data_IF_681490385860
#
_entry.id   IF_681490385860
#
_cell.length_a   1.000
_cell.length_b   1.000
_cell.length_c   1.000
_cell.angle_alpha   90.00
_cell.angle_beta   90.00
_cell.angle_gamma   90.00
#
_symmetry.space_group_name_H-M   'P 1'
#
loop_
_entity.id
_entity.type
_entity.pdbx_description
1 polymer ?
#
# COMPACT_ATOMS: atom_id res chain seq x y z
N UNK A 1 20.89 -14.58 12.50
CA UNK A 1 21.33 -14.60 14.23
C UNK A 1 22.79 -14.46 13.82
N UNK A 2 23.94 -14.50 15.03
CA UNK A 2 25.33 -14.12 14.10
C UNK A 2 26.04 -14.79 13.56
N UNK A 3 25.02 -15.92 13.86
CA UNK A 3 26.08 -16.66 12.49
C UNK A 3 25.54 -16.70 11.18
N UNK A 4 24.29 -16.67 11.03
CA UNK A 4 23.75 -16.19 9.18
C UNK A 4 24.43 -14.35 9.42
N UNK A 5 24.64 -13.45 10.41
CA UNK A 5 25.51 -12.51 9.65
C UNK A 5 26.49 -12.79 9.26
N UNK A 6 27.70 -13.65 10.17
CA UNK A 6 28.61 -14.02 9.89
C UNK A 6 29.40 -14.50 8.37
N UNK A 7 28.32 -16.09 8.21
CA UNK A 7 28.19 -16.23 6.71
C UNK A 7 27.75 -15.10 5.73
N UNK A 8 26.62 -13.92 6.00
CA UNK A 8 26.19 -13.37 5.13
C UNK A 8 27.48 -12.55 4.30
N UNK A 9 28.58 -11.77 5.40
CA UNK A 9 29.97 -11.08 5.65
C UNK A 9 30.65 -11.80 4.68
N UNK A 10 30.66 -12.78 4.66
CA UNK A 10 31.94 -13.57 4.45
C UNK A 10 31.38 -13.75 2.85
N UNK A 11 30.02 -14.38 2.57
CA UNK A 11 29.61 -14.68 0.88
C UNK A 11 29.10 -13.26 0.14
N UNK A 12 28.68 -12.03 0.96
CA UNK A 12 28.44 -11.00 0.41
C UNK A 12 29.53 -10.70 -0.56
N UNK A 13 28.93 -9.98 -2.23
CA UNK A 13 30.00 -9.26 -3.07
C UNK A 13 30.48 -8.13 -2.38
N UNK A 14 31.63 -7.80 -3.25
CA UNK A 14 32.23 -6.88 -2.27
C UNK A 14 32.64 -5.60 -3.21
N UNK A 15 32.09 -5.39 -4.51
CA UNK A 15 31.56 -4.64 -5.31
C UNK A 15 30.15 -3.33 -5.05
N UNK A 16 29.20 -4.26 -4.44
CA UNK A 16 27.47 -4.15 -4.13
C UNK A 16 27.72 -3.46 -2.79
N UNK A 17 26.99 -1.87 -2.30
CA UNK A 17 27.12 -1.79 -1.31
C UNK A 17 25.97 -1.65 -0.40
N UNK A 18 25.96 -2.34 0.19
CA UNK A 18 25.09 -2.85 1.81
C UNK A 18 24.54 -1.69 2.55
N UNK A 19 23.35 -1.68 3.31
CA UNK A 19 23.11 -1.21 4.35
C UNK A 19 22.65 -2.33 4.77
N UNK A 20 22.95 -2.17 6.34
CA UNK A 20 22.25 -2.98 7.59
C UNK A 20 21.55 -2.45 8.31
N UNK A 21 20.17 -2.39 8.84
CA UNK A 21 18.93 -2.06 9.65
C UNK A 21 18.73 -2.75 10.95
N UNK A 22 18.00 -2.13 12.11
CA UNK A 22 17.43 -3.01 13.28
C UNK A 22 15.77 -4.04 12.00
N UNK A 23 15.69 -4.79 12.16
CA UNK A 23 14.52 -5.28 11.88
C UNK A 23 13.17 -5.46 12.61
N UNK A 24 12.04 -4.41 12.14
CA UNK A 24 11.36 -4.05 12.58
C UNK A 24 9.89 -4.92 12.69
N UNK A 25 9.46 -5.33 13.96
CA UNK A 25 8.25 -6.21 13.65
C UNK A 25 6.76 -5.51 13.51
N UNK A 26 6.41 -4.79 12.25
CA UNK A 26 5.45 -4.19 11.72
C UNK A 26 4.29 -4.85 10.73
N UNK A 27 3.12 -3.46 10.66
CA UNK A 27 2.51 -3.58 9.58
C UNK A 27 3.13 -2.14 8.04
N UNK A 28 3.33 -2.19 7.43
CA UNK A 28 3.16 -0.69 6.77
C UNK A 28 1.99 -0.37 6.76
N UNK A 29 2.21 0.81 7.29
CA UNK A 29 0.97 1.84 6.72
C UNK A 29 1.77 3.31 6.23
N UNK A 30 0.72 3.88 5.29
CA UNK A 30 0.52 4.74 4.23
C UNK A 30 0.10 6.27 5.02
N UNK A 31 0.85 7.35 4.85
CA UNK A 31 -0.29 8.60 4.53
C UNK A 31 0.27 9.13 3.08
N UNK A 32 -0.77 9.42 2.14
CA UNK A 32 -0.77 9.77 1.13
C UNK A 32 -1.32 10.90 1.11
N UNK A 33 -0.80 12.08 0.43
CA UNK A 33 -1.92 13.47 -0.02
C UNK A 33 -1.61 14.53 -0.76
N UNK A 34 -1.97 15.32 -0.88
CA UNK A 34 -1.52 16.17 -1.93
C UNK A 34 -1.71 17.64 -0.92
N UNK A 35 -0.22 17.98 -0.79
CA UNK A 35 -0.10 19.33 0.20
C UNK A 35 -0.27 20.74 -0.99
N UNK A 36 -0.66 21.27 -0.30
CA UNK A 36 -0.85 22.93 -1.00
C UNK A 36 0.22 23.88 -0.94
N UNK A 37 0.34 25.16 -1.81
CA UNK A 37 2.02 26.10 -1.37
C UNK A 37 2.15 26.52 0.54
N UNK A 38 1.05 25.89 0.96
CA UNK A 38 1.36 26.59 2.25
C UNK A 38 2.07 25.37 3.56
N UNK A 39 1.23 24.15 2.43
CA UNK A 39 2.09 23.11 3.50
C UNK A 39 0.48 22.41 4.42
N UNK A 40 -0.26 23.13 3.65
CA UNK A 40 -1.89 21.85 4.34
C UNK A 40 -2.25 21.22 3.26
N UNK A 41 -3.03 19.90 3.62
CA UNK A 41 -3.17 18.95 2.58
C UNK A 41 -4.91 19.39 1.98
N UNK A 42 -4.67 19.47 0.76
CA UNK A 42 -5.84 19.28 -0.03
C UNK A 42 -6.78 17.77 0.25
N UNK A 43 -6.14 17.07 0.18
CA UNK A 43 -6.99 15.44 0.18
C UNK A 43 -5.50 14.57 0.89
N UNK A 44 -5.88 13.77 2.05
CA UNK A 44 -5.60 12.96 2.46
C UNK A 44 -6.07 11.44 2.78
N UNK A 45 -5.20 10.52 2.58
CA UNK A 45 -5.62 9.09 2.77
C UNK A 45 -4.26 8.24 3.02
N UNK A 46 -5.01 6.41 3.34
CA UNK A 46 -3.70 5.79 3.59
C UNK A 46 -4.04 4.59 2.84
N UNK A 47 -2.84 3.64 2.84
CA UNK A 47 -3.16 2.35 2.62
C UNK A 47 -2.09 1.17 3.54
N UNK A 48 -2.68 0.41 3.48
CA UNK A 48 -2.16 -0.87 4.32
C UNK A 48 -1.51 -2.07 3.44
N UNK A 49 -0.26 -1.73 3.79
CA UNK A 49 0.52 -3.48 2.95
C UNK A 49 0.93 -4.25 3.83
N UNK A 50 0.02 -5.16 4.07
CA UNK A 50 0.36 -6.41 5.10
C UNK A 50 1.29 -7.60 4.99
N UNK A 51 1.86 -7.20 3.81
CA UNK A 51 3.31 -8.25 3.54
C UNK A 51 3.92 -7.21 2.43
N UNK A 52 5.09 -6.71 2.75
CA UNK A 52 6.37 -6.25 2.48
C UNK A 52 6.42 -6.50 0.93
N UNK A 53 7.11 -5.80 -0.01
CA UNK A 53 6.96 -5.82 -1.14
C UNK A 53 7.84 -6.76 -1.74
N UNK A 54 8.97 -6.87 -0.19
CA UNK A 54 10.27 -7.51 -0.59
C UNK A 54 10.22 -8.75 -0.28
N UNK A 55 9.42 -8.85 0.59
CA UNK A 55 8.84 -10.39 0.78
C UNK A 55 7.69 -11.19 -0.38
N UNK A 56 7.15 -10.31 -1.10
CA UNK A 56 6.27 -11.24 -2.14
C UNK A 56 7.16 -11.14 -3.18
N UNK A 57 8.08 -10.56 -3.24
CA UNK A 57 9.20 -10.74 -4.58
C UNK A 57 10.14 -11.94 -3.98
N UNK A 58 10.65 -12.01 -3.16
CA UNK A 58 11.64 -13.13 -2.65
C UNK A 58 10.96 -14.70 -2.73
N UNK A 59 9.24 -14.32 -2.05
CA UNK A 59 8.78 -15.81 -2.13
C UNK A 59 7.70 -15.92 -3.27
N UNK A 60 7.82 -15.30 -4.24
CA UNK A 60 7.18 -14.98 -5.32
C UNK A 60 5.46 -15.16 -4.71
N UNK A 61 5.10 -14.58 -3.84
CA UNK A 61 4.22 -14.32 -3.21
C UNK A 61 2.77 -13.87 -4.09
N UNK A 62 1.19 -13.72 -3.96
CA UNK A 62 0.18 -12.98 -4.16
C UNK A 62 0.71 -11.69 -3.38
N UNK A 63 0.29 -10.69 -3.99
CA UNK A 63 0.37 -9.04 -3.80
C UNK A 63 -1.13 -8.75 -3.43
N UNK A 64 -0.99 -8.28 -2.10
CA UNK A 64 -2.10 -7.42 -1.50
C UNK A 64 -2.12 -6.22 -0.52
N UNK A 65 -2.73 -5.40 -1.12
CA UNK A 65 -2.73 -3.99 -0.20
C UNK A 65 -4.22 -3.35 -0.54
N UNK A 66 -4.53 -2.74 -0.05
CA UNK A 66 -5.91 -1.67 0.38
C UNK A 66 -5.69 -0.24 0.82
N UNK A 67 -6.73 0.37 0.26
CA UNK A 67 -6.50 2.18 0.75
C UNK A 67 -7.65 2.04 1.71
N UNK A 68 -7.17 2.45 2.65
CA UNK A 68 -8.58 2.41 3.96
C UNK A 68 -9.23 3.51 3.82
N UNK A 69 -10.40 2.71 4.48
CA UNK A 69 -11.95 3.79 4.51
C UNK A 69 -11.90 4.89 4.98
N UNK A 70 -10.93 5.17 6.34
CA UNK A 70 -11.20 6.05 7.13
C UNK A 70 -9.37 6.09 7.30
N UNK A 71 -8.71 7.48 7.19
CA UNK A 71 -7.42 7.55 7.99
C UNK A 71 -7.14 7.38 9.18
N UNK A 72 -6.43 6.36 10.05
CA UNK A 72 -6.24 6.45 11.64
C UNK A 72 -5.82 8.11 11.56
N UNK A 73 -6.01 8.84 12.92
CA UNK A 73 -5.83 9.80 13.72
C UNK A 73 -4.34 10.16 13.80
N UNK A 74 -3.32 8.66 14.73
CA UNK A 74 -2.10 8.70 14.77
C UNK A 74 -1.33 8.67 13.34
N UNK A 75 -1.72 8.05 12.34
CA UNK A 75 -1.04 7.87 10.58
C UNK A 75 -1.00 9.36 10.70
N UNK A 76 -2.36 9.92 10.29
CA UNK A 76 -2.50 11.58 9.87
C UNK A 76 -1.44 12.29 10.79
N UNK A 77 -1.44 12.72 12.26
CA UNK A 77 -0.79 13.37 13.07
C UNK A 77 0.75 13.25 12.27
N UNK A 78 1.17 11.75 12.40
CA UNK A 78 2.76 11.48 11.25
C UNK A 78 2.80 11.99 10.34
N UNK A 79 1.90 12.01 9.37
CA UNK A 79 2.05 12.01 8.20
C UNK A 79 2.23 13.81 7.68
N UNK A 80 1.00 14.49 8.80
CA UNK A 80 1.38 15.99 8.86
C UNK A 80 2.86 16.43 9.56
N UNK A 81 3.15 15.70 10.50
CA UNK A 81 4.40 16.26 10.98
C UNK A 81 5.37 16.05 10.52
N UNK A 82 5.44 14.68 9.44
CA UNK A 82 6.16 14.80 8.18
C UNK A 82 6.62 15.91 7.21
N UNK A 83 5.04 15.99 6.75
CA UNK A 83 4.95 17.31 6.40
C UNK A 83 6.15 18.72 6.44
N UNK A 84 5.49 18.72 7.73
CA UNK A 84 5.75 20.03 8.44
C UNK A 84 7.57 19.93 8.73
N UNK A 85 7.75 18.89 8.85
CA UNK A 85 9.49 18.95 9.41
C UNK A 85 10.31 18.53 7.86
N UNK A 86 9.73 18.29 6.85
CA UNK A 86 10.09 18.34 5.84
C UNK A 86 9.79 19.98 4.62
N UNK A 87 9.30 20.35 5.47
CA UNK A 87 8.91 21.63 4.90
C UNK A 87 7.60 21.25 3.29
N UNK A 88 7.51 20.17 3.13
CA UNK A 88 6.77 19.74 1.92
C UNK A 88 5.75 21.14 1.69
N UNK A 89 5.70 21.63 0.56
CA UNK A 89 5.13 22.21 -0.31
C UNK A 89 4.30 21.77 -1.51
N UNK A 90 3.30 22.12 -2.10
CA UNK A 90 3.03 21.90 -3.74
C UNK A 90 2.90 20.59 -4.23
N UNK A 91 3.38 19.50 -3.05
CA UNK A 91 3.71 18.08 -3.60
C UNK A 91 2.40 17.18 -3.70
N UNK A 92 2.30 15.81 -4.40
CA UNK A 92 1.75 14.73 -4.01
C UNK A 92 2.86 13.91 -2.81
N UNK A 93 2.55 13.03 -1.80
CA UNK A 93 3.62 12.60 -0.92
C UNK A 93 3.08 11.24 -0.85
N UNK A 94 3.53 10.68 -0.94
CA UNK A 94 3.65 9.45 -0.28
C UNK A 94 4.62 8.52 1.05
N UNK A 95 4.11 8.66 1.75
CA UNK A 95 4.85 8.47 3.32
C UNK A 95 4.52 7.24 3.66
N UNK A 96 5.65 6.47 3.88
CA UNK A 96 5.45 4.88 4.47
C UNK A 96 5.71 5.25 6.25
N UNK A 97 5.37 4.20 7.16
CA UNK A 97 5.66 4.45 7.97
C UNK A 97 5.26 2.96 8.76
N UNK A 98 6.07 2.16 9.55
CA UNK A 98 5.45 0.89 10.67
C UNK A 98 4.79 1.40 11.66
N UNK A 99 3.80 0.20 11.66
CA UNK A 99 3.00 0.22 13.24
C UNK A 99 3.37 -0.92 13.24
N UNK A 100 3.99 -1.02 14.41
CA UNK A 100 4.60 -2.03 15.42
C UNK A 100 3.71 -3.17 15.96
N UNK A 101 3.50 -4.30 15.50
CA UNK A 101 2.77 -5.44 15.95
C UNK A 101 3.08 -5.95 17.47
N UNK A 102 4.20 -5.21 17.90
CA UNK A 102 5.10 -6.03 19.09
C UNK A 102 5.75 -4.91 19.87
N UNK A 103 5.90 -5.17 21.11
CA UNK A 103 6.70 -4.09 21.47
C UNK A 103 8.49 -4.31 21.17
N UNK A 104 9.07 -3.11 20.98
CA UNK A 104 10.22 -2.92 20.27
C UNK A 104 11.09 -2.12 21.13
N UNK A 105 11.86 -2.78 21.94
CA UNK A 105 12.95 -1.53 22.84
C UNK A 105 13.74 -0.10 21.71
N UNK A 106 13.70 0.63 22.63
CA UNK A 106 14.46 2.29 21.73
C UNK A 106 13.18 2.17 19.95
N UNK A 107 12.06 1.82 20.10
CA UNK A 107 11.01 1.96 19.12
C UNK A 107 10.09 2.21 19.55
N UNK A 108 9.28 1.59 20.60
CA UNK A 108 8.27 2.05 21.16
C UNK A 108 6.85 0.17 21.39
N UNK A 109 5.76 0.50 22.15
CA UNK A 109 4.72 0.00 22.21
C UNK A 109 3.79 -0.78 20.95
N UNK A 110 3.73 -1.95 20.82
CA UNK A 110 3.05 -2.47 19.86
C UNK A 110 1.37 -0.73 19.47
N UNK A 111 1.66 -0.76 18.13
CA UNK A 111 0.72 0.10 17.61
C UNK A 111 1.41 1.42 17.74
N UNK A 112 2.37 1.68 18.01
CA UNK A 112 3.27 3.02 17.45
C UNK A 112 3.27 3.00 16.51
N UNK A 113 3.76 3.90 16.18
CA UNK A 113 4.11 4.97 14.41
C UNK A 113 5.62 4.91 14.40
N UNK A 114 6.55 4.11 13.41
CA UNK A 114 8.05 4.52 13.04
C UNK A 114 8.05 4.85 11.75
N UNK A 115 8.55 5.72 11.65
CA UNK A 115 8.95 6.51 10.47
C UNK A 115 9.80 5.52 9.27
N UNK A 116 8.95 4.84 8.58
CA UNK A 116 10.08 4.03 7.35
C UNK A 116 10.94 4.75 6.30
N UNK A 117 9.78 5.45 5.47
CA UNK A 117 10.37 6.13 3.64
C UNK A 117 9.38 7.40 3.80
N UNK A 118 10.25 8.74 2.89
CA UNK A 118 9.51 9.65 2.61
C UNK A 118 9.70 9.64 1.24
N UNK A 119 8.42 9.53 0.29
CA UNK A 119 8.25 9.92 -1.04
C UNK A 119 7.67 11.52 -1.32
N UNK A 120 8.75 12.22 -2.50
CA UNK A 120 7.50 13.53 -2.63
C UNK A 120 7.27 13.25 -4.05
N UNK A 121 6.26 11.90 -4.16
CA UNK A 121 5.55 11.38 -5.36
C UNK A 121 4.44 10.66 -4.89
N UNK A 122 3.46 10.86 -5.88
CA UNK A 122 2.23 9.85 -5.47
C UNK A 122 2.90 8.14 -5.48
N UNK A 123 2.02 7.41 -4.83
CA UNK A 123 2.30 5.98 -4.73
C UNK A 123 2.24 5.42 -6.11
N UNK A 124 2.51 4.67 -5.93
CA UNK A 124 3.11 3.23 -7.57
C UNK A 124 2.01 2.86 -8.03
N UNK A 125 2.34 2.13 -9.25
CA UNK A 125 1.13 1.33 -9.68
C UNK A 125 -0.54 1.82 -9.79
N UNK A 126 -1.15 0.90 -9.17
CA UNK A 126 -2.50 1.48 -9.22
C UNK A 126 -3.61 2.51 -8.04
N UNK A 127 -2.54 2.95 -7.33
CA UNK A 127 -3.45 3.40 -6.13
C UNK A 127 -3.84 4.52 -6.38
N UNK A 128 -3.65 5.25 -6.95
CA UNK A 128 -4.25 6.87 -7.61
C UNK A 128 -5.14 5.90 -7.79
N UNK A 129 -5.91 5.07 -8.70
CA UNK A 129 -7.14 5.20 -8.96
C UNK A 129 -7.90 4.34 -7.96
N UNK A 130 -7.21 3.58 -7.36
CA UNK A 130 -7.73 2.94 -6.23
C UNK A 130 -8.43 3.96 -5.04
N UNK A 131 -7.65 5.55 -4.60
CA UNK A 131 -8.07 6.34 -3.96
C UNK A 131 -9.29 7.11 -4.12
N UNK A 132 -9.45 7.05 -5.92
CA UNK A 132 -10.35 7.30 -6.51
C UNK A 132 -12.07 6.46 -6.33
N UNK A 133 -11.24 5.42 -6.34
CA UNK A 133 -12.81 4.37 -6.08
C UNK A 133 -12.86 4.65 -4.41
N UNK A 134 -12.15 4.33 -3.54
CA UNK A 134 -12.03 4.05 -2.19
C UNK A 134 -13.08 5.87 -1.92
N UNK A 135 -12.57 6.82 -2.32
CA UNK A 135 -13.34 8.39 -1.51
C UNK A 135 -14.09 8.47 -2.94
N UNK A 136 -14.50 8.53 -3.55
CA UNK A 136 -15.58 8.66 -4.95
C UNK A 136 -15.56 9.91 -4.90
N UNK A 137 -13.74 10.12 -5.62
CA UNK A 137 -13.18 11.82 -6.31
C UNK A 137 -12.24 11.64 -7.12
N UNK A 138 -11.48 12.45 -7.85
CA UNK A 138 -10.41 12.00 -8.92
C UNK A 138 -9.43 13.04 -8.38
N UNK A 139 -8.15 12.25 -7.87
CA UNK A 139 -6.87 12.84 -7.56
C UNK A 139 -6.41 13.42 -8.57
N UNK A 140 -6.29 12.93 -9.54
CA UNK A 140 -5.20 13.85 -10.57
C UNK A 140 -6.24 15.37 -10.40
N UNK A 141 -7.78 15.30 -10.89
CA UNK A 141 -8.39 16.27 -10.93
C UNK A 141 -7.77 17.66 -9.73
N UNK A 142 -7.63 16.74 -8.21
CA UNK A 142 -6.97 17.40 -7.07
C UNK A 142 -5.38 17.92 -7.37
N UNK A 143 -5.01 17.20 -8.14
CA UNK A 143 -3.29 17.50 -8.44
C UNK A 143 -3.10 18.58 -9.10
N UNK A 144 -4.19 18.40 -10.29
CA UNK A 144 -4.18 19.44 -11.53
C UNK A 144 -4.49 20.82 -10.94
N UNK A 145 -5.79 20.96 -9.77
CA UNK A 145 -5.81 21.88 -9.75
C UNK A 145 -5.17 22.62 -8.57
N UNK A 146 -4.61 21.80 -7.61
CA UNK A 146 -3.58 22.28 -6.51
C UNK A 146 -2.05 23.23 -7.67
N UNK A 147 -1.99 22.45 -8.73
CA UNK A 147 -1.23 23.33 -9.32
C UNK A 147 -1.42 24.02 -10.22
N UNK A 148 -2.69 24.33 -10.42
CA UNK A 148 -3.13 25.61 -11.10
C UNK A 148 -3.67 26.66 -10.21
N UNK A 149 -4.47 26.39 -9.25
CA UNK A 149 -5.11 27.24 -8.73
C UNK A 149 -4.46 27.08 -6.72
N UNK A 150 -3.53 26.33 -6.56
CA UNK A 150 -3.58 25.98 -5.14
C UNK A 150 -4.68 25.90 -4.35
N UNK A 151 -5.39 25.39 -4.64
CA UNK A 151 -6.82 24.97 -4.24
C UNK A 151 -7.49 23.65 -5.01
N UNK A 152 -8.47 23.52 -4.26
CA UNK A 152 -9.78 22.55 -5.31
C UNK A 152 -10.73 22.14 -4.80
N UNK A 153 -12.09 22.36 -5.12
CA UNK A 153 -13.77 21.92 -5.44
C UNK A 153 -14.13 20.41 -5.27
N UNK A 154 -13.37 19.67 -5.46
CA UNK A 154 -12.94 18.65 -5.62
C UNK A 154 -13.48 17.89 -3.86
N UNK A 155 -14.53 17.13 -3.47
CA UNK A 155 -14.62 16.77 -2.43
C UNK A 155 -15.41 14.81 -2.27
N UNK A 156 -14.62 14.49 -1.82
CA UNK A 156 -15.38 12.95 -1.82
C UNK A 156 -16.68 12.70 -1.27
N UNK A 157 -16.77 11.97 -1.92
CA UNK A 157 -18.24 11.62 -2.30
C UNK A 157 -19.13 10.11 -1.82
N UNK A 158 -17.98 9.37 -1.23
CA UNK A 158 -18.00 8.16 -0.48
C UNK A 158 -16.91 7.62 0.19
N UNK A 159 -16.86 6.91 0.93
CA UNK A 159 -15.69 6.02 2.12
C UNK A 159 -15.99 4.46 2.02
N UNK A 160 -14.95 4.10 1.17
CA UNK A 160 -15.16 2.02 1.23
C UNK A 160 -13.67 1.60 1.13
N UNK A 161 -13.31 0.68 2.03
CA UNK A 161 -12.44 0.05 0.96
C UNK A 161 -11.75 -0.48 0.33
N UNK A 162 -10.98 -0.09 -0.44
CA UNK A 162 -10.17 -0.40 -1.54
C UNK A 162 -9.49 -1.21 -1.87
N UNK A 163 -9.82 -2.68 -2.09
CA UNK A 163 -8.13 -3.83 -2.09
C UNK A 163 -7.85 -4.04 -3.62
N UNK A 164 -6.52 -4.04 -3.33
CA UNK A 164 -5.67 -4.76 -4.31
C UNK A 164 -5.62 -6.52 -4.23
N UNK A 165 -5.59 -7.12 -5.66
CA UNK A 165 -5.37 -8.88 -4.81
C UNK A 165 -4.29 -8.97 -6.23
N UNK A 166 -3.12 -9.02 -6.39
CA UNK A 166 -2.61 -9.85 -7.33
C UNK A 166 -2.18 -11.14 -7.61
N UNK A 167 -2.85 -12.39 -8.76
CA UNK A 167 -2.59 -13.28 -8.43
C UNK A 167 -0.80 -13.92 -9.78
N UNK A 168 -0.38 -14.73 -9.20
CA UNK A 168 0.54 -15.44 -9.68
C UNK A 168 0.20 -16.44 -10.65
N UNK A 169 0.67 -16.36 -11.90
CA UNK A 169 0.75 -17.50 -12.60
C UNK A 169 1.33 -18.78 -11.90
N UNK A 170 0.68 -19.81 -12.41
CA UNK A 170 1.28 -21.03 -11.62
C UNK A 170 1.26 -21.48 -10.87
N UNK A 171 -0.04 -20.93 -9.74
CA UNK A 171 -0.57 -21.08 -8.66
C UNK A 171 -1.85 -21.60 -8.85
N UNK A 172 -2.29 -22.46 -8.23
CA UNK A 172 -3.45 -23.09 -8.67
C UNK A 172 -5.04 -23.03 -7.47
N UNK A 173 -5.55 -22.04 -7.74
CA UNK A 173 -6.47 -20.85 -7.27
C UNK A 173 -7.86 -22.46 -7.18
N UNK A 174 -8.29 -22.36 -5.82
CA UNK A 174 -9.86 -22.55 -4.95
C UNK A 174 -10.79 -22.31 -6.57
N UNK A 175 -10.96 -20.95 -6.36
CA UNK A 175 -11.89 -20.22 -7.23
C UNK A 175 -11.14 -19.84 -8.76
N UNK A 176 -11.39 -19.86 -10.01
CA UNK A 176 -10.92 -19.49 -11.29
C UNK A 176 -10.83 -17.81 -11.57
N UNK A 177 -10.13 -17.29 -12.50
CA UNK A 177 -10.89 -15.81 -12.97
C UNK A 177 -12.07 -16.11 -13.01
N UNK A 178 -12.74 -16.60 -13.57
CA UNK A 178 -14.37 -16.80 -14.12
C UNK A 178 -15.02 -16.73 -12.81
N UNK A 179 -14.44 -17.41 -12.13
CA UNK A 179 -15.86 -17.40 -10.76
C UNK A 179 -15.47 -16.64 -9.65
N UNK A 180 -14.19 -15.62 -9.87
CA UNK A 180 -13.93 -14.55 -9.11
C UNK A 180 -14.89 -13.28 -9.79
N UNK A 181 -14.60 -13.15 -11.11
CA UNK A 181 -15.56 -11.99 -11.67
C UNK A 181 -16.74 -12.45 -11.50
N UNK A 182 -17.58 -13.42 -11.67
CA UNK A 182 -18.77 -13.55 -11.11
C UNK A 182 -18.93 -13.80 -9.89
N UNK A 183 -18.73 -13.65 -8.66
CA UNK A 183 -18.85 -13.82 -7.53
C UNK A 183 -18.67 -12.09 -6.77
N UNK A 184 -17.79 -11.57 -7.39
CA UNK A 184 -17.29 -10.04 -6.82
C UNK A 184 -18.09 -8.91 -7.97
N UNK A 185 -18.88 -9.58 -9.13
CA UNK A 185 -18.95 -8.53 -10.23
C UNK A 185 -19.46 -6.93 -9.65
N UNK A 186 -20.32 -7.25 -8.16
CA UNK A 186 -20.85 -5.59 -8.34
C UNK A 186 -19.67 -4.78 -7.46
N UNK A 187 -18.57 -5.56 -6.86
CA UNK A 187 -17.24 -4.91 -6.14
C UNK A 187 -16.17 -4.82 -7.15
N UNK A 188 -15.82 -5.29 -7.89
CA UNK A 188 -14.90 -5.30 -8.91
C UNK A 188 -14.97 -3.76 -9.63
N UNK A 189 -14.01 -3.22 -9.54
CA UNK A 189 -13.41 -1.69 -10.42
C UNK A 189 -12.42 -1.95 -11.59
N UNK A 190 -11.50 -2.92 -11.41
CA UNK A 190 -10.44 -2.94 -12.29
C UNK A 190 -10.33 -4.71 -12.76
N UNK A 191 -9.78 -5.26 -13.32
CA UNK A 191 -9.38 -7.00 -13.43
C UNK A 191 -8.63 -6.86 -14.78
N UNK A 192 -7.28 -6.85 -14.72
CA UNK A 192 -6.51 -7.06 -15.88
C UNK A 192 -5.04 -7.75 -15.62
N UNK A 193 -4.93 -8.08 -16.83
CA UNK A 193 -3.39 -8.99 -16.97
C UNK A 193 -2.51 -7.66 -16.70
N UNK A 194 -1.52 -7.86 -15.91
CA UNK A 194 -0.46 -6.74 -15.26
C UNK A 194 1.04 -6.65 -16.75
N UNK A 195 1.41 -6.05 -16.78
CA UNK A 195 2.90 -5.63 -17.69
C UNK A 195 3.84 -6.50 -17.02
N UNK A 196 5.10 -7.44 -17.72
CA UNK A 196 6.22 -8.15 -17.15
C UNK A 196 6.79 -6.86 -16.24
N UNK A 197 6.59 -5.70 -16.36
CA UNK A 197 7.71 -4.89 -16.04
C UNK A 197 6.73 -4.93 -14.13
N UNK A 198 5.41 -4.90 -13.89
CA UNK A 198 4.87 -4.58 -12.75
C UNK A 198 4.72 -6.43 -11.91
N UNK A 199 4.35 -7.17 -12.53
CA UNK A 199 4.27 -8.63 -12.16
C UNK A 199 5.06 -9.32 -11.26
N UNK A 200 6.39 -8.92 -11.12
CA UNK A 200 7.09 -9.14 -10.28
C UNK A 200 6.63 -8.61 -8.75
N UNK A 201 6.17 -7.26 -8.93
CA UNK A 201 5.82 -6.84 -7.72
C UNK A 201 4.21 -7.23 -7.18
N UNK A 202 3.23 -7.10 -8.26
CA UNK A 202 2.21 -7.17 -7.83
C UNK A 202 1.18 -8.01 -8.58
N UNK A 203 2.17 -9.53 -9.13
CA UNK A 203 1.33 -10.77 -9.48
C UNK A 203 1.03 -10.61 -11.33
N UNK A 204 0.39 -11.86 -12.12
CA UNK A 204 0.59 -11.43 -13.01
C UNK A 204 -0.82 -11.22 -13.48
N UNK A 205 -2.14 -11.27 -12.39
CA UNK A 205 -3.65 -11.21 -12.97
C UNK A 205 -3.71 -10.56 -11.54
N UNK A 206 -4.44 -9.09 -11.55
CA UNK A 206 -4.73 -8.24 -10.77
C UNK A 206 -6.47 -8.20 -10.71
N UNK A 207 -6.73 -7.40 -9.48
CA UNK A 207 -8.14 -6.94 -9.40
C UNK A 207 -8.51 -5.97 -8.16
N UNK A 208 -9.32 -5.22 -8.41
CA UNK A 208 -9.65 -3.99 -7.86
C UNK A 208 -10.71 -4.32 -7.52
N UNK A 209 -11.15 -3.91 -6.29
CA UNK A 209 -12.55 -4.33 -5.43
C UNK A 209 -12.75 -3.44 -4.75
N UNK A 210 -14.09 -2.74 -4.16
CA UNK A 210 -14.90 -2.00 -3.33
C UNK A 210 -15.88 -2.64 -2.03
N UNK A 211 -15.52 -2.61 -1.14
CA UNK A 211 -16.22 -3.26 0.12
C UNK A 211 -16.55 -1.76 1.43
N UNK A 212 -17.65 -2.41 1.76
CA UNK A 212 -18.00 -1.42 2.56
C UNK A 212 -17.50 -1.61 4.16
N UNK A 213 -17.16 -2.86 4.79
CA UNK A 213 -16.93 -3.25 5.70
C UNK A 213 -15.57 -4.09 5.11
N UNK A 214 -14.49 -4.25 6.53
CA UNK A 214 -13.03 -4.84 6.62
C UNK A 214 -13.40 -6.11 6.19
N UNK A 215 -14.39 -6.93 7.23
CA UNK A 215 -14.96 -8.49 6.88
C UNK A 215 -15.28 -8.55 5.49
N UNK A 216 -15.75 -7.87 4.99
CA UNK A 216 -16.48 -8.25 3.40
C UNK A 216 -14.60 -8.17 2.97
N UNK A 217 -13.93 -7.18 2.26
CA UNK A 217 -12.30 -7.32 2.47
C UNK A 217 -12.03 -8.51 2.81
N UNK A 218 -11.55 -8.43 3.48
CA UNK A 218 -11.12 -9.83 3.97
C UNK A 218 -11.44 -11.58 3.50
N UNK A 219 -12.57 -11.37 3.36
CA UNK A 219 -13.74 -12.63 2.83
C UNK A 219 -13.05 -12.81 1.33
N UNK A 220 -13.22 -11.18 0.77
CA UNK A 220 -12.53 -11.53 -0.84
C UNK A 220 -10.85 -11.87 -1.20
N UNK A 221 -9.87 -11.06 0.51
CA UNK A 221 -8.87 -11.89 -0.01
C UNK A 221 -8.77 -13.08 0.34
N UNK A 222 -9.78 -14.03 1.36
CA UNK A 222 -9.82 -14.70 1.68
C UNK A 222 -9.71 -16.20 0.73
N UNK A 223 -10.83 -15.78 -0.31
CA UNK A 223 -11.58 -16.30 -1.61
C UNK A 223 -10.84 -16.43 -2.85
N UNK A 224 -9.99 -14.70 -2.89
CA UNK A 224 -9.13 -15.08 -4.34
C UNK A 224 -8.27 -15.88 -4.21
N UNK A 225 -7.10 -15.54 -2.80
CA UNK A 225 -6.04 -16.09 -2.63
C UNK A 225 -6.11 -17.57 -2.12
N UNK A 226 -7.06 -18.05 -1.76
CA UNK A 226 -7.29 -19.57 -1.51
C UNK A 226 -6.60 -20.41 -2.63
N UNK A 227 -5.65 -21.21 -2.12
CA UNK A 227 -5.20 -22.37 -3.33
C UNK A 227 -5.63 -23.88 -2.94
N UNK A 228 -5.85 -24.26 -3.89
CA UNK A 228 -6.32 -26.16 -4.01
C UNK A 228 -5.03 -26.43 -2.78
N UNK A 229 -5.62 -27.33 -1.90
CA UNK A 229 -4.35 -28.11 -1.37
C UNK A 229 -3.63 -29.04 -2.36
N UNK A 230 -2.19 -29.15 -2.17
CA UNK A 230 -1.15 -29.81 -3.09
C UNK A 230 -1.64 -31.40 -2.70
N UNK A 231 -1.90 -32.39 -3.95
CA UNK A 231 -2.07 -33.56 -3.66
C UNK A 231 -1.00 -34.41 -3.36
#
# INVERSE_FOLDING_TARGET
DEQELKNFLSEKETDVSYIMEEFIYAEINSYDAIIDSHGEPLFETGNITPISIMDIVNNEDNAIFYILKDLPEDTRKAGRATVKSFGVKSRFVHFEFFRLTKDQEGLGKKGSIVALEVNMRPCGGFTPDMMNFAHSLDVYKIWADMIAFDKTEVRSKGHAYCAFAGRRDGKHFVYDDAQIREKYRFNLKMDQRLPKALAEAMGDQMYVALFKTKKEMDKFYHDILKCKASV
#
